data_IF_019053779703
#
_entry.id   IF_019053779703
#
_cell.length_a   1.000
_cell.length_b   1.000
_cell.length_c   1.000
_cell.angle_alpha   90.00
_cell.angle_beta   90.00
_cell.angle_gamma   90.00
#
_symmetry.space_group_name_H-M   'P 1'
#
loop_
_entity.id
_entity.type
_entity.pdbx_description
1 polymer ?
#
# COMPACT_ATOMS: atom_id res chain seq x y z
N UNK A 1 -1.84 -39.85 -1.85
CA UNK A 1 -1.43 -38.68 -1.37
C UNK A 1 -1.86 -37.51 -2.72
N UNK A 2 -2.67 -37.01 -1.78
CA UNK A 2 -3.66 -35.73 -3.06
C UNK A 2 -2.89 -34.32 -2.34
N UNK A 3 -2.14 -33.78 -3.00
CA UNK A 3 -1.51 -31.99 -3.13
C UNK A 3 -2.56 -31.72 -3.47
N UNK A 4 -3.35 -31.14 -2.83
CA UNK A 4 -4.32 -29.91 -3.03
C UNK A 4 -3.57 -28.28 -2.88
N UNK A 5 -3.07 -28.12 -4.39
CA UNK A 5 -2.19 -26.82 -4.40
C UNK A 5 -3.22 -25.79 -4.40
N UNK A 6 -4.03 -25.40 -3.75
CA UNK A 6 -5.29 -24.35 -3.69
C UNK A 6 -4.43 -22.82 -4.28
N UNK A 7 -4.77 -22.98 -5.62
CA UNK A 7 -4.25 -21.87 -6.43
C UNK A 7 -5.17 -20.59 -6.03
N UNK A 8 -5.08 -20.33 -5.53
CA UNK A 8 -5.93 -18.53 -4.99
C UNK A 8 -5.58 -17.44 -5.72
N UNK A 9 -5.32 -17.73 -7.27
CA UNK A 9 -5.60 -16.82 -8.26
C UNK A 9 -6.18 -15.21 -7.44
N UNK A 10 -5.51 -14.40 -7.24
CA UNK A 10 -6.17 -13.35 -6.65
C UNK A 10 -6.02 -12.49 -7.92
N UNK A 11 -7.39 -11.87 -8.09
CA UNK A 11 -7.78 -10.74 -8.87
C UNK A 11 -7.68 -9.53 -8.73
N UNK A 12 -6.59 -8.42 -9.53
CA UNK A 12 -6.31 -6.84 -8.34
C UNK A 12 -6.50 -6.11 -9.62
N UNK A 13 -7.58 -5.11 -9.65
CA UNK A 13 -8.07 -4.38 -10.53
C UNK A 13 -7.67 -2.94 -10.29
N UNK A 14 -6.58 -2.69 -11.21
CA UNK A 14 -5.67 -0.97 -10.70
C UNK A 14 -6.55 -0.10 -12.34
N UNK A 15 -6.97 1.16 -11.46
CA UNK A 15 -7.06 2.16 -12.30
C UNK A 15 -5.50 3.16 -12.95
N UNK A 16 -5.27 3.06 -13.69
CA UNK A 16 -4.19 3.55 -14.59
C UNK A 16 -4.22 4.57 -15.33
N UNK A 17 -3.63 5.83 -15.52
CA UNK A 17 -3.60 6.66 -16.83
C UNK A 17 -3.40 6.12 -18.37
N UNK A 18 -4.41 6.73 -18.62
CA UNK A 18 -4.47 6.00 -20.34
C UNK A 18 -2.88 6.16 -20.86
N UNK A 19 -2.06 7.31 -20.32
CA UNK A 19 -0.57 6.68 -21.18
C UNK A 19 0.37 5.78 -19.73
N UNK A 20 -0.15 5.18 -19.57
CA UNK A 20 0.66 3.71 -18.38
C UNK A 20 0.10 2.67 -19.29
N UNK A 21 -1.60 2.70 -19.71
CA UNK A 21 -2.11 1.41 -20.23
C UNK A 21 -1.35 1.44 -21.77
N UNK A 22 -1.23 2.77 -22.41
CA UNK A 22 -0.35 2.59 -23.80
C UNK A 22 1.42 1.95 -23.46
N UNK A 23 1.55 2.27 -22.84
CA UNK A 23 3.05 1.87 -22.44
C UNK A 23 3.02 0.33 -22.39
N UNK A 24 2.23 0.04 -21.14
CA UNK A 24 2.06 -1.56 -21.53
C UNK A 24 1.50 -2.53 -21.94
N UNK A 25 0.68 -1.93 -22.91
CA UNK A 25 0.64 -2.45 -23.97
C UNK A 25 1.55 -2.50 -24.87
N UNK A 26 2.08 -1.53 -25.15
CA UNK A 26 3.53 -1.61 -26.07
C UNK A 26 4.80 -2.60 -25.49
N UNK A 27 5.07 -2.62 -24.63
CA UNK A 27 5.76 -3.32 -23.83
C UNK A 27 5.31 -4.74 -24.02
N UNK A 28 4.14 -5.39 -23.77
CA UNK A 28 3.76 -6.54 -23.90
C UNK A 28 3.61 -6.90 -25.67
N UNK A 29 3.06 -6.21 -27.00
CA UNK A 29 3.38 -5.94 -27.88
C UNK A 29 4.92 -6.52 -28.25
N UNK A 30 6.09 -5.50 -28.05
CA UNK A 30 7.35 -5.77 -28.47
C UNK A 30 7.99 -7.58 -27.51
N UNK A 31 7.49 -7.58 -26.35
CA UNK A 31 8.11 -8.79 -25.71
C UNK A 31 7.62 -10.01 -25.88
N UNK A 32 6.41 -10.04 -26.32
CA UNK A 32 5.26 -11.24 -26.65
C UNK A 32 4.48 -11.80 -25.16
N UNK A 33 4.76 -10.79 -24.51
CA UNK A 33 3.86 -10.89 -23.16
C UNK A 33 2.50 -10.63 -22.81
N UNK A 34 2.18 -11.10 -21.76
CA UNK A 34 0.54 -10.34 -21.55
C UNK A 34 0.84 -8.71 -20.63
N UNK A 35 -0.08 -7.92 -20.63
CA UNK A 35 0.30 -6.75 -19.83
C UNK A 35 0.44 -6.88 -18.46
N UNK A 36 -0.53 -7.94 -17.86
CA UNK A 36 -1.05 -7.98 -16.75
C UNK A 36 0.65 -8.81 -15.70
N UNK A 37 1.39 -9.05 -17.11
CA UNK A 37 2.92 -9.89 -16.59
C UNK A 37 3.53 -8.20 -15.72
N UNK A 38 3.33 -7.36 -16.58
CA UNK A 38 4.75 -6.72 -16.10
C UNK A 38 3.78 -5.59 -15.26
N UNK A 39 2.43 -5.68 -14.81
CA UNK A 39 1.97 -5.45 -13.47
C UNK A 39 2.45 -6.10 -11.97
N UNK A 40 2.29 -7.55 -12.57
CA UNK A 40 2.67 -8.06 -11.85
C UNK A 40 3.95 -7.81 -11.39
N UNK A 41 4.60 -7.50 -11.93
CA UNK A 41 6.38 -7.74 -11.96
C UNK A 41 6.74 -6.15 -11.13
N UNK A 42 6.00 -5.40 -11.47
CA UNK A 42 6.33 -3.68 -11.00
C UNK A 42 6.03 -3.93 -9.44
N UNK A 43 4.48 -4.80 -9.11
CA UNK A 43 4.35 -4.59 -7.61
C UNK A 43 5.14 -5.77 -6.72
N UNK A 44 5.67 -7.08 -7.62
CA UNK A 44 6.67 -7.72 -7.02
C UNK A 44 7.88 -7.25 -6.68
N UNK A 45 8.35 -6.37 -7.24
CA UNK A 45 9.91 -5.36 -7.40
C UNK A 45 9.80 -4.15 -7.07
N UNK A 46 8.37 -3.76 -7.06
CA UNK A 46 8.25 -2.21 -6.36
C UNK A 46 7.37 -2.27 -4.56
N UNK A 47 7.70 -3.55 -4.26
CA UNK A 47 7.07 -3.46 -2.87
C UNK A 47 8.00 -3.00 -1.62
N UNK A 48 8.90 -3.85 -2.21
CA UNK A 48 10.07 -3.57 -0.83
C UNK A 48 11.05 -2.32 -1.06
N UNK A 49 11.03 -1.32 -2.32
CA UNK A 49 11.29 0.36 -2.46
C UNK A 49 9.87 0.68 -1.66
N UNK A 50 8.45 0.51 -2.09
CA UNK A 50 7.32 1.26 -1.46
C UNK A 50 7.73 1.07 -0.05
N UNK A 51 8.14 0.17 0.69
CA UNK A 51 8.13 -0.22 2.28
C UNK A 51 9.04 1.07 2.92
N UNK A 52 10.32 0.64 2.02
CA UNK A 52 11.43 1.65 2.48
C UNK A 52 11.16 3.52 2.45
N UNK A 53 10.48 3.89 1.16
CA UNK A 53 9.83 5.12 1.09
C UNK A 53 8.82 5.52 1.87
N UNK A 54 7.68 4.59 2.46
CA UNK A 54 6.42 4.91 3.15
C UNK A 54 6.58 4.58 4.45
N UNK A 55 7.49 3.58 4.94
CA UNK A 55 7.50 3.26 6.43
C UNK A 55 8.54 3.71 7.27
N UNK A 56 8.47 4.67 8.31
CA UNK A 56 9.21 4.46 9.12
C UNK A 56 10.17 3.42 9.89
N UNK A 57 11.60 3.81 9.47
CA UNK A 57 12.64 2.19 9.93
C UNK A 57 11.81 1.36 11.04
N UNK A 58 11.87 1.87 12.39
CA UNK A 58 11.10 0.63 13.33
C UNK A 58 9.55 0.22 13.14
N UNK A 59 8.91 0.80 11.92
CA UNK A 59 7.67 -0.35 11.33
C UNK A 59 7.70 -0.92 10.27
N UNK A 60 9.33 -0.73 9.49
CA UNK A 60 9.30 -1.74 8.23
C UNK A 60 9.68 -3.11 8.94
N UNK A 61 10.32 -3.29 9.61
CA UNK A 61 11.25 -4.66 9.89
C UNK A 61 10.00 -5.54 10.66
N UNK A 62 8.72 -4.89 11.51
CA UNK A 62 7.33 -5.58 11.32
C UNK A 62 6.80 -5.84 10.15
N UNK A 63 6.53 -4.96 9.43
CA UNK A 63 5.58 -4.87 8.10
C UNK A 63 6.35 -6.31 7.52
N UNK A 64 7.38 -6.32 7.44
CA UNK A 64 8.46 -7.62 6.40
C UNK A 64 8.62 -8.97 7.11
N UNK A 65 8.02 -9.23 8.48
CA UNK A 65 7.97 -9.85 8.81
C UNK A 65 6.71 -10.48 8.77
N UNK A 66 5.59 -9.85 8.69
CA UNK A 66 4.27 -9.94 8.32
C UNK A 66 3.48 -9.62 9.66
N UNK A 67 4.05 -9.15 10.67
CA UNK A 67 3.76 -8.12 12.02
C UNK A 67 2.86 -6.85 11.48
N UNK A 68 1.93 -7.28 11.63
CA UNK A 68 0.68 -5.58 11.84
C UNK A 68 1.62 -4.70 13.14
N UNK A 69 2.09 -3.55 13.01
CA UNK A 69 2.22 -2.75 13.95
C UNK A 69 1.04 -3.04 14.93
N UNK A 70 0.79 -2.87 16.02
CA UNK A 70 -0.29 -2.82 16.62
C UNK A 70 -0.78 -1.21 17.07
N UNK A 71 -1.71 -0.93 16.00
CA UNK A 71 -2.56 0.07 15.32
C UNK A 71 -2.63 0.68 16.96
N UNK A 72 -1.83 1.47 17.95
CA UNK A 72 -2.17 2.13 18.96
C UNK A 72 -3.31 2.59 19.12
N UNK A 73 -4.14 1.47 19.58
CA UNK A 73 -5.37 2.02 20.56
C UNK A 73 -5.39 3.76 21.22
N UNK A 74 -6.27 4.85 21.00
CA UNK A 74 -5.85 5.94 21.73
C UNK A 74 -5.30 6.86 20.42
N UNK A 75 -5.56 7.50 19.72
CA UNK A 75 -5.80 8.82 19.48
C UNK A 75 -6.33 9.19 21.17
N UNK A 76 -5.03 9.37 22.16
CA UNK A 76 -5.43 10.97 23.17
C UNK A 76 -6.02 12.31 22.85
N UNK A 77 -6.97 12.22 22.69
CA UNK A 77 -7.75 12.96 22.60
C UNK A 77 -6.92 14.30 22.82
N UNK A 78 -6.79 14.99 21.80
CA UNK A 78 -5.60 15.71 21.34
C UNK A 78 -6.17 16.50 22.96
N UNK A 79 -5.44 17.39 23.72
CA UNK A 79 -5.05 18.23 24.54
C UNK A 79 -6.15 19.06 24.05
N UNK A 80 -7.02 19.74 24.12
CA UNK A 80 -8.22 20.73 23.29
C UNK A 80 -7.26 21.94 23.57
N UNK A 81 -6.49 22.53 22.91
CA UNK A 81 -5.88 23.29 23.08
C UNK A 81 -6.46 25.40 22.39
N UNK A 82 -8.20 24.96 22.09
CA UNK A 82 -8.67 25.53 21.95
C UNK A 82 -9.76 26.27 23.09
N UNK A 83 -9.70 24.88 23.96
CA UNK A 83 -10.59 25.18 25.54
C UNK A 83 -10.19 26.57 26.06
N UNK A 84 -9.11 27.11 26.18
CA UNK A 84 -8.56 28.57 26.89
C UNK A 84 -9.28 29.18 26.57
N UNK A 85 -9.15 29.38 25.34
CA UNK A 85 -9.45 30.60 24.69
C UNK A 85 -10.93 31.34 24.47
N UNK A 86 -11.79 30.62 24.95
CA UNK A 86 -13.39 30.46 24.79
C UNK A 86 -14.03 30.74 26.38
N UNK A 87 -13.05 30.92 27.38
CA UNK A 87 -13.24 30.58 28.71
C UNK A 87 -13.79 32.26 29.00
N UNK A 88 -12.84 33.24 28.45
CA UNK A 88 -13.08 34.71 28.62
C UNK A 88 -14.13 35.56 28.03
N UNK A 89 -14.91 34.66 27.64
CA UNK A 89 -16.31 35.83 26.44
C UNK A 89 -17.63 35.96 27.40
N UNK A 90 -17.73 35.16 28.25
CA UNK A 90 -19.03 35.44 29.35
C UNK A 90 -18.38 36.10 30.74
N UNK A 91 -18.88 37.74 30.61
CA UNK A 91 -19.26 38.38 31.40
C UNK A 91 -19.65 39.56 31.42
#
# INVERSE_FOLDING_TARGET
MKRTADNRLQVVAVRVEPAIERRLRLLAEVTGRRQSFFLQQMIESGIAAMEETWLPPGVLAQVRDGTLPSREPERVPAPDLFGDLFADQES
#
